data_IF_592656372845
#
_entry.id   IF_592656372845
#
_cell.length_a   1.000
_cell.length_b   1.000
_cell.length_c   1.000
_cell.angle_alpha   90.00
_cell.angle_beta   90.00
_cell.angle_gamma   90.00
#
_symmetry.space_group_name_H-M   'P 1'
#
loop_
_entity.id
_entity.type
_entity.pdbx_description
1 polymer ?
#
# COMPACT_ATOMS: atom_id res chain seq x y z
N UNK A 1 -5.59 8.21 10.36
CA UNK A 1 -6.32 7.49 9.34
C UNK A 1 -5.42 6.68 8.51
N UNK A 2 -5.75 5.53 7.60
CA UNK A 2 -5.14 5.16 6.67
C UNK A 2 -4.82 5.41 5.67
N UNK A 3 -3.39 5.69 4.69
CA UNK A 3 -3.55 5.94 3.82
C UNK A 3 -2.72 4.81 2.98
N UNK A 4 -2.79 4.87 1.73
CA UNK A 4 -2.27 3.83 0.56
C UNK A 4 -2.73 4.59 -0.40
N UNK A 5 -2.21 3.37 -1.65
CA UNK A 5 -1.92 4.11 -3.24
C UNK A 5 -3.14 2.67 -3.50
N UNK A 6 -4.27 3.17 -3.89
CA UNK A 6 -5.40 2.35 -4.01
C UNK A 6 -6.28 1.96 -5.31
N UNK A 7 -5.38 3.30 -5.91
CA UNK A 7 -6.24 3.42 -7.15
C UNK A 7 -5.09 2.32 -8.42
N UNK A 8 -3.73 2.19 -7.95
CA UNK A 8 -2.84 1.76 -8.38
C UNK A 8 -2.68 0.30 -8.46
N UNK A 9 -3.83 0.29 -7.38
CA UNK A 9 -3.86 -1.37 -7.16
C UNK A 9 -5.35 -1.80 -7.60
N UNK A 10 -5.86 -1.15 -7.91
CA UNK A 10 -7.52 -1.36 -8.20
C UNK A 10 -7.81 -0.90 -9.24
N UNK A 11 -7.42 -0.07 -10.17
CA UNK A 11 -7.85 1.03 -11.19
C UNK A 11 -9.28 1.57 -10.75
N UNK A 12 -9.95 1.62 -11.85
CA UNK A 12 -11.23 2.18 -11.57
C UNK A 12 -12.10 2.07 -10.82
N UNK A 13 -12.20 0.89 -9.97
CA UNK A 13 -13.38 0.43 -8.58
C UNK A 13 -12.41 0.86 -7.54
N UNK A 14 -11.39 1.38 -7.64
CA UNK A 14 -10.48 2.17 -6.46
C UNK A 14 -11.48 3.25 -5.82
N UNK A 15 -12.20 4.57 -6.23
CA UNK A 15 -12.56 5.64 -6.00
C UNK A 15 -14.16 5.41 -5.37
N UNK A 16 -14.79 4.66 -5.75
CA UNK A 16 -16.10 4.30 -4.77
C UNK A 16 -15.66 3.59 -3.60
N UNK A 17 -14.89 2.41 -3.95
CA UNK A 17 -13.69 2.14 -2.34
C UNK A 17 -13.54 2.80 -1.52
N UNK A 18 -12.80 3.99 -1.51
CA UNK A 18 -11.98 4.77 -1.03
C UNK A 18 -12.92 5.63 -0.38
N UNK A 19 -13.84 5.77 -1.18
CA UNK A 19 -15.33 6.84 -0.86
C UNK A 19 -15.88 6.41 0.63
N UNK A 20 -16.53 4.89 0.40
CA UNK A 20 -17.14 3.91 1.21
C UNK A 20 -16.33 4.14 2.30
N UNK A 21 -15.17 3.79 2.59
CA UNK A 21 -14.12 3.44 3.68
C UNK A 21 -13.03 4.69 4.16
N UNK A 22 -13.17 6.12 3.65
CA UNK A 22 -13.44 7.01 3.92
C UNK A 22 -11.05 7.06 4.09
N UNK A 23 -11.13 6.68 2.74
CA UNK A 23 -9.72 6.33 2.73
C UNK A 23 -9.16 7.81 1.97
N UNK A 24 -8.04 8.35 1.97
CA UNK A 24 -7.26 9.24 1.92
C UNK A 24 -6.04 8.62 0.81
N UNK A 25 -6.02 8.55 -0.31
CA UNK A 25 -4.47 8.37 -1.50
C UNK A 25 -3.80 9.06 -1.03
N UNK A 26 -2.23 8.38 -1.11
CA UNK A 26 -1.10 8.53 -0.93
C UNK A 26 -0.38 8.56 -2.60
N UNK A 27 -0.18 9.51 -3.05
CA UNK A 27 1.10 9.99 -4.05
C UNK A 27 2.53 8.88 -4.01
N UNK A 28 2.49 8.31 -4.90
CA UNK A 28 3.63 7.19 -4.82
C UNK A 28 4.73 7.85 -4.37
N UNK A 29 5.52 8.66 -4.56
CA UNK A 29 6.59 9.29 -3.71
C UNK A 29 6.57 9.76 -2.43
N UNK A 30 5.20 9.72 -1.67
CA UNK A 30 4.56 9.91 -0.28
C UNK A 30 4.86 7.97 0.20
N UNK A 31 4.78 7.17 -0.54
CA UNK A 31 5.13 5.84 0.22
C UNK A 31 6.37 5.29 0.78
N UNK A 32 6.25 4.88 2.04
CA UNK A 32 7.59 5.15 2.92
C UNK A 32 8.00 3.25 1.97
N UNK A 33 8.82 3.45 1.11
CA UNK A 33 9.48 2.18 0.70
C UNK A 33 10.86 1.89 0.92
N UNK A 34 11.07 2.29 2.32
CA UNK A 34 12.74 1.78 2.85
C UNK A 34 12.15 0.40 2.98
N UNK A 35 13.72 -0.07 2.62
CA UNK A 35 13.76 -2.03 3.06
C UNK A 35 13.00 -2.44 4.01
N UNK A 36 13.15 -1.70 5.27
CA UNK A 36 12.52 -2.33 6.42
C UNK A 36 11.34 -2.24 6.72
N UNK A 37 10.78 -1.20 6.01
CA UNK A 37 9.20 -1.16 5.53
C UNK A 37 8.76 -2.28 4.63
N UNK A 38 9.44 -2.46 3.63
CA UNK A 38 9.36 -3.36 2.89
C UNK A 38 9.46 -4.82 3.42
N UNK A 39 10.36 -5.12 3.74
CA UNK A 39 10.48 -6.31 5.18
C UNK A 39 9.53 -6.74 5.76
N UNK A 40 9.11 -5.67 6.60
CA UNK A 40 7.80 -5.88 7.77
C UNK A 40 6.31 -6.21 6.60
N UNK A 41 6.46 -5.85 4.97
CA UNK A 41 5.29 -5.71 4.61
C UNK A 41 5.28 -7.60 4.03
N UNK A 42 6.26 -7.93 3.34
CA UNK A 42 6.98 -9.41 2.99
C UNK A 42 6.38 -10.32 4.40
N UNK A 43 7.24 -9.47 5.08
CA UNK A 43 6.78 -10.99 6.26
C UNK A 43 5.47 -10.92 6.98
N UNK A 44 4.86 -10.07 6.74
CA UNK A 44 3.23 -10.01 7.04
C UNK A 44 2.66 -11.08 6.07
N UNK A 45 2.62 -11.00 4.85
CA UNK A 45 2.30 -11.77 3.64
C UNK A 45 2.81 -13.19 3.91
N UNK A 46 4.09 -13.51 4.77
CA UNK A 46 4.77 -14.71 4.61
C UNK A 46 5.64 -14.92 3.37
N UNK A 47 6.11 -14.09 2.53
CA UNK A 47 6.90 -13.96 1.88
C UNK A 47 8.34 -13.80 2.30
N UNK A 48 9.41 -14.93 1.44
CA UNK A 48 10.72 -14.63 2.12
C UNK A 48 11.19 -13.45 2.08
N UNK A 49 12.33 -13.08 2.44
CA UNK A 49 13.48 -11.93 3.00
C UNK A 49 13.96 -11.10 1.18
N UNK A 50 13.89 -10.02 1.36
CA UNK A 50 14.40 -9.78 -0.09
C UNK A 50 15.73 -9.77 -0.55
N UNK A 51 16.78 -9.50 0.61
CA UNK A 51 17.71 -10.30 0.31
C UNK A 51 17.95 -11.75 0.55
N UNK A 52 18.45 -12.81 -0.21
CA UNK A 52 18.19 -14.09 -0.18
C UNK A 52 19.98 -14.72 -0.50
#
# INVERSE_FOLDING_TARGET
>A
RRRACVRMALGEDASALMDAFGIEELAPGELDLTPGCIERARAARGEGPLAG
#
